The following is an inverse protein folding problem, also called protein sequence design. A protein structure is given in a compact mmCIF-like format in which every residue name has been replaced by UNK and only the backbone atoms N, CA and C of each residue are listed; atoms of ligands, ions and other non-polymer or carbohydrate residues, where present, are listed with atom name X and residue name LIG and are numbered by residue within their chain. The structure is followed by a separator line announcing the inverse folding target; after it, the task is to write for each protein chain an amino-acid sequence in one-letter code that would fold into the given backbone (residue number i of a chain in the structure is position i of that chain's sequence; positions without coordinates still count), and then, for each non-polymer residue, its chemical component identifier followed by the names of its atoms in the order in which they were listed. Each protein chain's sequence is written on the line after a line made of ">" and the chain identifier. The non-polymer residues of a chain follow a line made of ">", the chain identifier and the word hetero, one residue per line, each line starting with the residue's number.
data_IF_815076424978
#
_entry.id   IF_815076424978
#
_cell.length_a   1.000
_cell.length_b   1.000
_cell.length_c   1.000
_cell.angle_alpha   90.00
_cell.angle_beta   90.00
_cell.angle_gamma   90.00
#
_symmetry.space_group_name_H-M   'P 1'
#
loop_
_entity.id
_entity.type
_entity.pdbx_description
1 polymer ?
#
# COMPACT_ATOMS: atom_id res chain seq x y z
N UNK A 1 -63.80 -30.17 -22.42
CA UNK A 1 -63.48 -29.18 -23.81
C UNK A 1 -62.72 -28.49 -23.47
N UNK A 2 -62.22 -27.95 -24.44
CA UNK A 2 -60.80 -27.76 -24.84
C UNK A 2 -61.00 -25.94 -24.98
N UNK A 3 -59.62 -25.25 -24.49
CA UNK A 3 -58.99 -24.00 -24.95
C UNK A 3 -59.67 -22.99 -25.65
N UNK A 4 -59.84 -21.70 -25.41
CA UNK A 4 -59.31 -20.35 -25.90
C UNK A 4 -59.42 -18.85 -24.91
N UNK A 5 -58.40 -18.22 -25.03
CA UNK A 5 -57.74 -17.30 -25.73
C UNK A 5 -58.29 -16.37 -26.04
N UNK A 6 -57.65 -14.79 -25.80
CA UNK A 6 -57.82 -13.63 -26.55
C UNK A 6 -57.89 -13.14 -25.82
N UNK A 7 -57.49 -11.51 -25.32
CA UNK A 7 -56.64 -10.16 -25.21
C UNK A 7 -56.81 -8.81 -24.86
N UNK A 8 -56.20 -8.23 -24.75
CA UNK A 8 -56.16 -6.74 -24.24
C UNK A 8 -57.45 -5.70 -23.72
N UNK A 9 -57.55 -4.41 -23.46
CA UNK A 9 -56.12 -3.46 -23.42
C UNK A 9 -56.80 -2.18 -22.25
N UNK A 10 -55.27 -1.89 -21.28
CA UNK A 10 -55.22 -0.54 -20.55
C UNK A 10 -56.55 -0.01 -20.16
N UNK A 11 -56.42 0.67 -19.12
CA UNK A 11 -56.14 2.07 -18.47
C UNK A 11 -55.60 2.31 -16.87
N UNK A 12 -54.48 2.54 -16.41
CA UNK A 12 -53.74 3.87 -16.42
C UNK A 12 -54.23 4.08 -14.66
N UNK A 13 -54.29 4.24 -13.78
CA UNK A 13 -53.88 5.15 -12.73
C UNK A 13 -52.52 5.93 -12.22
N UNK A 14 -52.47 6.83 -12.68
CA UNK A 14 -51.51 8.09 -12.29
C UNK A 14 -50.47 8.39 -10.78
N UNK A 15 -50.06 7.62 -10.55
CA UNK A 15 -49.63 8.09 -8.37
C UNK A 15 -48.13 8.96 -8.98
N UNK A 16 -48.58 10.57 -8.77
CA UNK A 16 -47.22 11.28 -8.45
C UNK A 16 -46.27 11.10 -7.45
N UNK A 17 -45.14 10.31 -7.88
CA UNK A 17 -44.41 10.93 -7.33
C UNK A 17 -43.01 11.29 -7.60
N UNK A 18 -42.95 12.86 -7.06
CA UNK A 18 -42.12 14.04 -7.70
C UNK A 18 -40.38 13.02 -7.32
N UNK A 19 -39.94 12.53 -8.76
CA UNK A 19 -38.51 12.11 -8.51
C UNK A 19 -37.76 13.39 -8.70
N UNK A 20 -37.50 14.53 -7.94
CA UNK A 20 -36.01 15.09 -8.14
C UNK A 20 -35.20 14.70 -8.60
N UNK A 21 -35.06 14.78 -10.46
CA UNK A 21 -33.64 14.29 -10.82
C UNK A 21 -32.87 15.23 -10.45
N UNK A 22 -32.09 15.70 -10.02
CA UNK A 22 -30.63 16.19 -9.62
C UNK A 22 -29.85 15.74 -10.79
N UNK A 23 -30.04 16.27 -12.25
CA UNK A 23 -29.33 16.47 -12.86
C UNK A 23 -27.93 16.70 -12.73
N UNK A 24 -27.02 16.44 -12.24
CA UNK A 24 -25.74 16.51 -11.62
C UNK A 24 -24.91 15.67 -12.83
N UNK A 25 -24.61 16.98 -13.88
CA UNK A 25 -23.87 17.15 -15.11
C UNK A 25 -22.37 16.62 -14.77
N UNK A 26 -22.30 15.37 -14.19
CA UNK A 26 -20.59 15.18 -13.81
C UNK A 26 -20.14 15.56 -15.71
N UNK A 27 -19.10 16.52 -15.61
CA UNK A 27 -18.40 16.49 -16.22
C UNK A 27 -17.22 15.42 -16.07
N UNK A 28 -17.36 14.06 -17.17
CA UNK A 28 -16.85 13.15 -17.75
C UNK A 28 -15.65 14.01 -18.20
N UNK A 29 -14.85 14.82 -17.91
CA UNK A 29 -14.12 14.64 -18.53
C UNK A 29 -13.02 13.44 -19.15
N UNK A 30 -13.88 12.59 -19.77
CA UNK A 30 -12.79 11.47 -20.42
C UNK A 30 -11.55 11.87 -20.67
N UNK A 31 -10.57 11.49 -20.03
CA UNK A 31 -9.18 11.88 -20.12
C UNK A 31 -9.02 11.36 -21.70
N UNK A 32 -8.64 12.19 -22.91
CA UNK A 32 -8.47 11.41 -24.26
C UNK A 32 -7.53 11.69 -24.09
N UNK A 33 -6.64 10.09 -24.76
CA UNK A 33 -5.32 9.84 -24.39
C UNK A 33 -4.47 10.98 -24.70
N UNK A 34 -4.02 12.48 -24.17
CA UNK A 34 -2.93 12.84 -24.22
C UNK A 34 -1.65 12.09 -24.17
N UNK A 35 -1.14 11.67 -25.70
CA UNK A 35 -0.06 11.20 -25.87
C UNK A 35 0.71 11.36 -23.98
N UNK A 36 1.15 9.75 -23.79
CA UNK A 36 1.83 9.34 -22.79
C UNK A 36 3.28 9.81 -22.54
N UNK A 37 3.70 11.24 -22.23
CA UNK A 37 4.74 12.02 -21.47
C UNK A 37 5.26 12.36 -20.90
N UNK A 38 6.73 11.98 -20.69
CA UNK A 38 7.03 11.89 -19.54
C UNK A 38 7.63 13.27 -19.38
N UNK A 39 7.23 14.11 -17.86
CA UNK A 39 7.79 15.37 -17.42
C UNK A 39 9.01 14.92 -16.96
N UNK A 40 10.36 15.98 -17.45
CA UNK A 40 11.24 15.48 -16.47
C UNK A 40 11.74 16.23 -15.26
N UNK A 41 12.23 15.61 -14.27
CA UNK A 41 11.76 15.57 -13.31
C UNK A 41 12.80 17.42 -12.75
N UNK A 42 12.20 18.63 -11.99
CA UNK A 42 13.16 19.75 -12.09
C UNK A 42 12.58 20.34 -10.91
N UNK A 43 13.84 20.23 -9.47
CA UNK A 43 14.77 20.22 -9.89
C UNK A 43 14.86 18.55 -9.99
N UNK A 44 16.21 17.84 -10.95
CA UNK A 44 16.28 16.58 -10.69
C UNK A 44 16.97 16.28 -9.27
N UNK A 45 15.68 15.38 -8.97
CA UNK A 45 15.90 14.55 -7.83
C UNK A 45 16.99 13.47 -7.72
N UNK A 46 17.39 12.71 -8.66
CA UNK A 46 17.43 11.72 -8.93
C UNK A 46 19.22 11.68 -8.93
N UNK A 47 20.00 12.95 -9.00
CA UNK A 47 21.00 13.45 -9.10
C UNK A 47 21.32 14.06 -7.25
N UNK A 48 20.26 14.24 -6.90
CA UNK A 48 20.46 15.20 -5.64
C UNK A 48 20.35 14.28 -4.81
N UNK A 49 19.62 13.32 -4.73
CA UNK A 49 18.79 12.50 -3.50
C UNK A 49 18.18 12.98 -2.66
N UNK A 50 17.23 13.85 -2.91
CA UNK A 50 16.79 14.91 -1.88
C UNK A 50 15.51 15.04 -1.67
N UNK A 51 14.55 14.10 -0.61
CA UNK A 51 13.07 14.22 -0.56
C UNK A 51 12.54 15.86 -0.79
N UNK A 52 13.56 16.83 -0.20
CA UNK A 52 12.62 18.27 -0.82
C UNK A 52 12.77 18.64 -2.16
N UNK A 53 13.96 17.82 -3.17
CA UNK A 53 13.88 17.86 -4.50
C UNK A 53 12.98 17.56 -4.89
N UNK A 54 12.69 15.91 -4.79
CA UNK A 54 11.33 15.56 -5.21
C UNK A 54 10.00 15.97 -5.17
N UNK A 55 9.86 16.68 -4.15
CA UNK A 55 8.62 17.50 -3.95
C UNK A 55 8.50 18.64 -4.83
N UNK A 56 9.81 19.43 -5.02
CA UNK A 56 9.67 20.39 -5.44
C UNK A 56 9.71 20.09 -7.25
N UNK A 57 10.11 18.79 -7.86
CA UNK A 57 9.83 18.18 -9.03
C UNK A 57 8.57 17.93 -9.29
N UNK A 58 7.51 17.20 -7.96
CA UNK A 58 6.24 16.79 -8.31
C UNK A 58 5.32 18.25 -8.56
N UNK A 59 5.52 19.12 -7.77
CA UNK A 59 4.94 20.57 -7.80
C UNK A 59 5.21 21.32 -9.29
N UNK A 60 6.57 20.85 -10.21
CA UNK A 60 6.81 21.52 -11.29
C UNK A 60 5.75 20.77 -12.58
N UNK A 61 5.60 18.92 -12.17
CA UNK A 61 5.43 18.67 -13.10
C UNK A 61 3.38 19.14 -12.60
N UNK A 62 3.07 18.96 -11.60
CA UNK A 62 1.35 19.98 -11.49
C UNK A 62 1.37 21.12 -12.25
N UNK A 63 2.69 22.38 -12.33
CA UNK A 63 2.18 23.18 -12.37
C UNK A 63 2.31 22.96 -13.99
N UNK A 64 3.02 22.24 -15.35
CA UNK A 64 3.10 22.04 -16.12
C UNK A 64 1.23 21.88 -16.33
N UNK A 65 1.05 20.87 -15.81
CA UNK A 65 -0.52 20.15 -15.64
C UNK A 65 -1.41 20.78 -15.32
N UNK A 66 -1.18 22.19 -14.39
CA UNK A 66 -2.40 22.99 -14.34
C UNK A 66 -2.86 22.45 -13.20
N UNK A 67 -1.98 21.62 -12.31
CA UNK A 67 -3.02 21.24 -11.05
C UNK A 67 -2.11 21.87 -9.62
N UNK A 68 -3.19 22.47 -9.02
CA UNK A 68 -2.56 22.91 -7.84
C UNK A 68 -0.93 22.60 -7.02
N UNK A 69 -0.57 23.31 -6.47
CA UNK A 69 0.47 22.70 -5.86
C UNK A 69 0.60 21.74 -4.62
N UNK A 70 0.98 20.65 -3.97
CA UNK A 70 0.80 19.84 -3.22
C UNK A 70 0.44 20.55 -1.50
N UNK A 71 -0.18 20.57 -1.11
CA UNK A 71 -0.75 20.59 0.57
C UNK A 71 0.23 19.31 1.40
N UNK A 72 1.02 19.90 1.80
CA UNK A 72 1.68 18.60 2.79
C UNK A 72 1.51 18.97 4.01
N UNK A 73 1.02 18.06 5.19
CA UNK A 73 1.19 18.32 6.50
C UNK A 73 2.84 18.86 6.84
N UNK A 74 3.12 19.85 8.47
CA UNK A 74 3.83 19.77 8.42
C UNK A 74 4.91 19.29 8.79
N UNK A 75 4.72 18.20 9.33
CA UNK A 75 5.86 16.55 9.85
C UNK A 75 6.03 16.01 8.81
N UNK A 76 5.43 16.33 7.39
CA UNK A 76 5.97 15.47 5.95
C UNK A 76 6.99 14.63 5.94
N UNK A 77 8.13 15.22 5.86
CA UNK A 77 8.93 14.53 5.86
C UNK A 77 9.46 13.87 7.35
N UNK A 78 8.81 13.74 8.40
CA UNK A 78 9.24 13.06 9.44
C UNK A 78 8.43 11.49 9.18
N UNK A 79 7.24 11.14 8.57
CA UNK A 79 6.84 10.18 8.05
C UNK A 79 7.48 9.06 7.72
N UNK A 80 7.23 8.14 7.86
CA UNK A 80 8.09 6.66 6.38
C UNK A 80 7.59 6.97 5.45
N UNK A 81 8.39 6.28 4.54
CA UNK A 81 8.19 5.82 2.99
C UNK A 81 6.88 5.91 2.63
N UNK A 82 6.77 4.54 3.58
CA UNK A 82 5.17 4.41 3.14
C UNK A 82 4.08 5.41 3.36
N UNK A 83 3.66 6.00 4.46
CA UNK A 83 2.77 6.93 4.69
C UNK A 83 3.34 8.66 3.49
N UNK A 84 4.35 8.46 3.31
CA UNK A 84 4.38 9.53 2.53
C UNK A 84 4.12 9.05 1.10
N UNK A 85 4.46 7.76 0.65
CA UNK A 85 3.70 7.57 -0.93
C UNK A 85 2.56 7.74 -0.74
N UNK A 86 1.39 7.10 0.49
CA UNK A 86 0.31 6.98 0.52
C UNK A 86 -0.58 8.43 0.85
N UNK A 87 0.11 9.21 1.29
CA UNK A 87 0.02 10.98 1.44
C UNK A 87 -0.40 11.47 -0.16
N UNK A 88 1.02 11.16 -0.45
CA UNK A 88 1.51 11.43 -2.16
C UNK A 88 0.19 11.31 -2.86
N UNK A 89 0.11 10.02 -3.32
CA UNK A 89 -0.78 9.27 -3.99
C UNK A 89 -2.06 9.52 -3.79
N UNK A 90 -2.55 9.92 -2.67
CA UNK A 90 -4.12 10.52 -2.31
C UNK A 90 -3.84 11.89 -2.66
N UNK A 91 -3.15 12.48 -2.67
CA UNK A 91 -3.15 14.02 -3.14
C UNK A 91 -3.08 14.24 -4.20
N UNK A 92 -2.30 13.25 -5.48
CA UNK A 92 -2.87 13.36 -6.83
C UNK A 92 -3.98 12.83 -6.99
N UNK A 93 -5.14 11.99 -6.82
CA UNK A 93 -6.30 11.46 -7.22
C UNK A 93 -7.32 12.59 -6.16
N UNK A 94 -7.01 13.26 -5.22
CA UNK A 94 -8.10 14.25 -4.82
C UNK A 94 -8.00 15.94 -5.79
N UNK A 95 -6.41 15.90 -6.15
CA UNK A 95 -6.36 17.15 -6.76
C UNK A 95 -6.95 17.51 -8.20
N UNK A 96 -6.91 16.13 -8.61
CA UNK A 96 -8.02 15.90 -9.35
C UNK A 96 -9.24 15.62 -9.98
N UNK A 97 -9.81 15.50 -8.60
CA UNK A 97 -11.43 15.51 -8.44
C UNK A 97 -11.75 13.58 -8.42
N UNK A 98 -10.90 13.31 -8.03
CA UNK A 98 -10.99 11.30 -7.65
C UNK A 98 -11.38 11.31 -6.21
N UNK A 99 -12.20 10.48 -5.58
CA UNK A 99 -12.42 10.21 -3.92
C UNK A 99 -10.52 9.41 -4.34
N UNK A 100 -10.45 9.91 -2.61
CA UNK A 100 -8.59 8.80 -1.97
C UNK A 100 -8.98 7.14 -2.13
N UNK A 101 -8.12 6.87 -1.91
CA UNK A 101 -8.13 5.52 -2.19
C UNK A 101 -7.90 5.44 -0.18
N UNK A 102 -8.41 3.95 -0.01
CA UNK A 102 -8.55 3.28 1.49
C UNK A 102 -6.84 2.69 1.69
N UNK A 103 -5.97 2.94 2.38
CA UNK A 103 -4.84 2.38 2.50
C UNK A 103 -5.82 1.12 3.14
N UNK A 104 -5.07 -0.33 2.98
CA UNK A 104 -5.74 -1.59 3.10
C UNK A 104 -4.73 -2.73 3.37
N UNK A 105 -4.25 -3.43 4.74
CA UNK A 105 -3.66 -3.86 5.24
C UNK A 105 -3.30 -5.35 4.89
N UNK A 106 -3.84 -6.24 4.59
CA UNK A 106 -3.94 -7.32 3.67
C UNK A 106 -3.01 -7.06 2.41
N UNK A 107 -3.34 -6.00 1.67
CA UNK A 107 -3.45 -5.31 0.28
C UNK A 107 -1.42 -5.19 0.99
N UNK A 108 -1.17 -4.42 1.78
CA UNK A 108 -0.18 -4.08 2.13
C UNK A 108 0.59 -5.06 2.62
N UNK A 109 0.59 -5.82 3.13
CA UNK A 109 1.15 -7.28 3.31
C UNK A 109 1.72 -8.01 2.26
N UNK A 110 0.85 -7.80 1.45
CA UNK A 110 1.04 -8.64 -0.41
C UNK A 110 1.95 -7.52 -1.26
N UNK A 111 2.09 -6.14 -1.17
CA UNK A 111 2.72 -5.34 -1.60
C UNK A 111 4.25 -5.82 -0.94
N UNK A 112 4.48 -5.55 0.35
CA UNK A 112 5.59 -5.66 0.86
C UNK A 112 6.10 -6.93 0.96
N UNK A 113 5.68 -7.97 0.91
CA UNK A 113 6.05 -9.49 0.35
C UNK A 113 6.58 -9.09 -0.94
N UNK A 114 5.80 -8.58 -1.88
CA UNK A 114 6.23 -8.36 -3.45
C UNK A 114 7.64 -7.74 -3.71
N UNK A 115 7.64 -6.73 -2.33
CA UNK A 115 9.10 -5.48 -2.74
C UNK A 115 9.85 -6.54 -1.96
N UNK A 116 10.24 -7.00 -1.32
CA UNK A 116 10.99 -8.45 -0.54
C UNK A 116 11.38 -9.10 -1.74
N UNK A 117 10.79 -9.71 -2.36
CA UNK A 117 10.80 -10.44 -3.54
C UNK A 117 11.57 -10.56 -4.51
N UNK A 118 11.35 -9.12 -4.91
CA UNK A 118 12.05 -8.19 -6.03
C UNK A 118 13.78 -7.48 -5.57
N UNK A 119 13.67 -7.27 -4.24
CA UNK A 119 14.88 -7.50 -3.95
C UNK A 119 15.89 -8.72 -3.80
N UNK A 120 15.37 -9.44 -3.11
CA UNK A 120 16.15 -10.43 -2.19
C UNK A 120 16.38 -11.96 -3.20
N UNK A 121 15.49 -11.36 -4.36
CA UNK A 121 15.61 -12.32 -5.59
C UNK A 121 16.35 -11.60 -6.83
N UNK A 122 16.80 -10.76 -7.06
CA UNK A 122 16.95 -9.79 -7.91
C UNK A 122 16.74 -9.98 -8.94
N UNK A 123 15.34 -9.36 -9.09
CA UNK A 123 14.36 -8.95 -10.44
C UNK A 123 13.48 -7.70 -9.99
N UNK A 124 13.33 -7.46 -10.98
CA UNK A 124 12.57 -6.18 -11.64
C UNK A 124 11.40 -6.37 -12.59
N UNK A 125 10.16 -6.94 -12.15
CA UNK A 125 9.20 -7.36 -12.93
C UNK A 125 7.79 -7.50 -12.18
N UNK A 126 6.45 -7.59 -13.09
CA UNK A 126 5.62 -8.02 -12.51
C UNK A 126 4.91 -9.57 -12.21
N UNK A 127 5.96 -10.48 -13.15
CA UNK A 127 6.10 -11.69 -12.99
C UNK A 127 7.46 -12.23 -12.07
N UNK A 128 6.67 -13.18 -10.74
CA UNK A 128 7.97 -13.52 -9.78
C UNK A 128 8.06 -14.71 -10.41
N UNK A 129 9.70 -14.88 -10.48
CA UNK A 129 9.89 -16.23 -10.01
C UNK A 129 9.78 -17.53 -10.09
N UNK A 130 8.88 -17.26 -8.48
CA UNK A 130 8.26 -18.10 -7.81
C UNK A 130 7.02 -17.90 -7.38
N UNK A 131 6.15 -17.13 -7.03
CA UNK A 131 4.75 -16.65 -7.06
C UNK A 131 4.05 -16.51 -8.39
N UNK A 132 4.74 -16.22 -9.79
CA UNK A 132 3.99 -16.57 -11.12
C UNK A 132 3.55 -14.54 -11.13
N UNK A 133 2.57 -14.59 -12.11
CA UNK A 133 2.29 -12.81 -11.95
C UNK A 133 1.16 -12.27 -11.29
N UNK A 134 1.18 -11.27 -11.11
CA UNK A 134 0.40 -10.25 -10.42
C UNK A 134 -1.05 -10.95 -10.21
N UNK A 135 -1.66 -11.38 -11.07
CA UNK A 135 -2.88 -11.88 -11.21
C UNK A 135 -3.26 -13.54 -10.59
N UNK A 136 -1.91 -14.33 -10.78
CA UNK A 136 -1.81 -15.40 -9.86
C UNK A 136 -1.16 -15.23 -8.50
N UNK A 137 -0.80 -13.92 -7.82
CA UNK A 137 -0.57 -13.54 -6.29
C UNK A 137 -1.99 -13.34 -5.86
N UNK A 138 -2.38 -12.13 -6.71
CA UNK A 138 -3.64 -11.85 -5.84
C UNK A 138 -4.79 -12.81 -5.43
N UNK A 139 -4.92 -13.77 -6.90
CA UNK A 139 -5.66 -14.79 -6.74
C UNK A 139 -5.42 -15.87 -5.74
N UNK A 140 -4.25 -15.92 -5.18
CA UNK A 140 -3.95 -16.65 -4.03
C UNK A 140 -3.94 -16.36 -2.95
N UNK A 141 -3.88 -14.92 -2.77
CA UNK A 141 -4.89 -14.21 -1.52
C UNK A 141 -6.21 -14.63 -1.46
N UNK A 142 -6.41 -15.29 -0.04
CA UNK A 142 -7.82 -15.62 0.23
C UNK A 142 -8.90 -14.76 0.75
N UNK A 143 -8.26 -13.60 1.36
CA UNK A 143 -8.89 -12.25 1.92
C UNK A 143 -9.24 -11.89 0.20
N UNK A 144 -8.74 -11.66 -0.60
CA UNK A 144 -9.30 -11.19 -2.25
C UNK A 144 -9.78 -11.79 -3.21
N UNK A 145 -9.39 -13.17 -2.96
CA UNK A 145 -10.10 -14.25 -4.39
C UNK A 145 -11.02 -14.17 -4.01
N UNK A 146 -12.10 -13.65 -5.24
CA UNK A 146 -13.26 -13.92 -5.70
C UNK A 146 -14.19 -12.38 -5.26
N UNK A 147 -13.48 -11.91 -3.82
CA UNK A 147 -13.69 -10.77 -3.64
C UNK A 147 -13.77 -9.14 -4.23
N UNK A 148 -12.97 -9.11 -5.58
CA UNK A 148 -12.63 -8.03 -6.35
C UNK A 148 -13.41 -8.01 -8.20
N UNK A 149 -13.32 -7.08 -8.81
CA UNK A 149 -14.07 -6.56 -9.55
C UNK A 149 -12.89 -6.15 -10.78
N UNK A 150 -11.98 -4.96 -10.07
CA UNK A 150 -10.86 -4.60 -10.66
C UNK A 150 -9.44 -4.59 -9.51
N UNK A 151 -8.25 -4.89 -10.12
CA UNK A 151 -7.44 -5.10 -9.21
C UNK A 151 -6.19 -4.67 -10.36
N UNK A 152 -5.09 -3.94 -10.04
CA UNK A 152 -4.03 -3.22 -10.20
C UNK A 152 -2.65 -3.31 -9.42
N UNK A 153 -1.48 -3.59 -10.30
CA UNK A 153 -0.27 -3.57 -9.39
C UNK A 153 0.97 -2.17 -9.72
N UNK A 154 1.38 -1.70 -9.16
CA UNK A 154 2.48 -0.42 -9.90
C UNK A 154 3.88 -0.98 -8.93
N UNK A 155 4.63 -1.49 -9.63
CA UNK A 155 6.06 -1.48 -9.00
C UNK A 155 7.65 -0.26 -9.33
N UNK A 156 8.10 0.52 -8.45
CA UNK A 156 9.22 1.12 -8.57
C UNK A 156 10.07 0.93 -7.84
N UNK A 157 11.74 1.28 -8.72
CA UNK A 157 13.07 1.38 -7.81
C UNK A 157 13.10 2.88 -7.88
N UNK A 158 13.81 3.32 -6.68
CA UNK A 158 13.98 4.83 -6.69
C UNK A 158 14.98 5.34 -5.75
N UNK A 159 15.74 6.49 -5.70
CA UNK A 159 16.96 6.48 -4.65
C UNK A 159 16.07 7.53 -3.77
N UNK A 160 15.06 7.70 -3.66
CA UNK A 160 14.25 8.95 -2.68
C UNK A 160 13.20 7.73 -2.47
N UNK A 161 13.14 6.94 -1.77
CA UNK A 161 12.05 6.10 -1.14
C UNK A 161 10.80 7.00 -0.54
N UNK A 162 9.66 6.61 -0.79
CA UNK A 162 8.57 7.02 -0.65
C UNK A 162 7.92 7.87 -1.55
N UNK A 163 8.88 9.24 -1.62
CA UNK A 163 8.22 10.10 -2.76
C UNK A 163 8.88 9.81 -4.00
N UNK A 164 10.12 9.52 -4.59
CA UNK A 164 10.24 9.41 -5.78
C UNK A 164 9.48 8.65 -6.56
N UNK A 165 9.03 6.98 -6.13
CA UNK A 165 8.46 6.32 -6.87
C UNK A 165 6.73 7.18 -7.09
N UNK A 166 5.88 8.04 -6.48
CA UNK A 166 4.91 8.70 -6.84
C UNK A 166 5.28 9.66 -8.10
N UNK A 167 6.20 9.91 -8.22
CA UNK A 167 6.66 11.09 -9.19
C UNK A 167 7.03 10.14 -10.46
N UNK A 168 8.04 8.96 -10.17
CA UNK A 168 7.77 7.61 -11.50
C UNK A 168 6.40 7.53 -11.77
N UNK A 169 5.28 7.03 -11.01
CA UNK A 169 4.33 6.17 -11.40
C UNK A 169 3.46 7.45 -11.90
N UNK A 170 3.60 8.72 -11.80
CA UNK A 170 2.60 9.51 -12.58
C UNK A 170 3.02 10.60 -13.75
N UNK A 171 4.45 10.78 -13.82
CA UNK A 171 5.07 12.03 -14.42
C UNK A 171 6.41 11.32 -15.34
N UNK A 172 6.69 9.57 -14.76
CA UNK A 172 8.42 9.67 -15.61
C UNK A 172 7.44 7.62 -15.81
N UNK A 173 6.46 7.56 -16.65
CA UNK A 173 5.73 6.07 -16.82
C UNK A 173 5.35 5.92 -18.34
N UNK A 174 6.08 6.78 -19.22
CA UNK A 174 6.30 6.40 -20.77
C UNK A 174 6.64 4.82 -21.22
N UNK A 175 7.61 4.61 -20.22
CA UNK A 175 8.33 3.17 -20.59
C UNK A 175 7.17 2.34 -20.44
N UNK A 176 6.36 2.47 -19.42
CA UNK A 176 5.10 1.17 -19.27
C UNK A 176 3.51 1.97 -19.43
N UNK A 177 3.87 3.01 -20.51
CA UNK A 177 2.97 3.51 -21.34
C UNK A 177 1.72 4.22 -20.35
N UNK A 178 1.94 4.67 -19.46
CA UNK A 178 0.96 5.24 -18.63
C UNK A 178 0.68 3.99 -17.42
N UNK A 179 0.64 3.06 -17.59
CA UNK A 179 -0.35 2.20 -16.49
C UNK A 179 -0.20 2.25 -15.27
N UNK A 180 1.00 2.75 -14.69
CA UNK A 180 1.02 2.62 -13.24
C UNK A 180 0.48 4.69 -12.80
N UNK A 181 0.48 5.43 -13.80
CA UNK A 181 -0.50 6.51 -13.90
C UNK A 181 -2.11 6.21 -14.14
N UNK A 182 -2.31 5.32 -15.16
CA UNK A 182 -4.21 4.83 -15.13
C UNK A 182 -4.31 4.34 -13.78
N UNK A 183 -3.64 3.68 -13.53
CA UNK A 183 -3.82 2.73 -11.82
C UNK A 183 -4.29 3.90 -11.01
N UNK A 184 -3.22 4.39 -10.91
CA UNK A 184 -3.51 5.81 -9.46
C UNK A 184 -4.53 6.68 -10.00
N UNK A 185 -5.17 6.94 -11.12
CA UNK A 185 -6.27 7.50 -11.34
C UNK A 185 -7.16 7.25 -11.42
N UNK A 186 -7.01 5.90 -11.74
CA UNK A 186 -8.23 4.79 -11.89
C UNK A 186 -9.44 5.45 -11.00
N UNK A 187 -10.91 5.51 -11.33
CA UNK A 187 -11.92 5.96 -10.42
C UNK A 187 -12.83 4.56 -9.56
N UNK A 188 -12.31 4.31 -10.32
CA UNK A 188 -13.11 2.66 -9.84
C UNK A 188 -12.77 2.01 -8.67
N UNK A 189 -11.09 1.99 -8.40
CA UNK A 189 -10.26 1.28 -7.50
C UNK A 189 -10.29 1.96 -5.95
N UNK A 190 -10.99 1.64 -5.00
CA UNK A 190 -10.85 1.73 -3.99
C UNK A 190 -10.20 1.84 -2.62
N UNK A 191 -9.16 0.63 -2.69
CA UNK A 191 -8.05 -0.24 -1.97
C UNK A 191 -6.71 0.40 -2.35
N UNK A 192 -5.82 0.28 -1.44
CA UNK A 192 -4.32 -0.04 -1.78
C UNK A 192 -3.54 -0.44 -0.86
N UNK A 193 -2.24 -1.22 -1.19
CA UNK A 193 -2.17 -1.72 -0.26
C UNK A 193 -0.21 -1.23 -0.92
N UNK A 194 0.19 -0.66 -0.03
CA UNK A 194 2.12 -0.29 -0.40
C UNK A 194 2.99 -0.98 0.19
N UNK A 195 4.22 -1.39 -0.51
CA UNK A 195 5.19 -1.94 0.17
C UNK A 195 6.55 -1.56 -0.11
N UNK A 196 7.24 -1.21 0.53
CA UNK A 196 8.81 -0.50 0.55
C UNK A 196 9.89 -1.79 1.12
N UNK A 197 11.09 -1.71 0.62
CA UNK A 197 12.25 -2.33 1.58
C UNK A 197 13.37 -1.11 0.39
N UNK A 198 14.27 -0.93 1.34
CA UNK A 198 15.38 -0.39 1.11
C UNK A 198 16.38 -1.33 0.77
N UNK A 199 17.17 -1.14 0.16
CA UNK A 199 18.58 -1.78 -0.46
C UNK A 199 18.03 -2.13 -1.93
N UNK A 200 19.19 -2.69 -2.84
CA UNK A 200 19.35 -2.59 -3.86
C UNK A 200 19.90 -1.83 -4.97
N UNK A 201 20.11 -2.29 -6.12
CA UNK A 201 20.55 -0.88 -7.19
C UNK A 201 20.32 0.50 -7.01
N UNK A 202 18.83 -0.05 -6.85
CA UNK A 202 17.86 1.15 -6.98
C UNK A 202 17.89 2.03 -5.95
N UNK A 203 18.28 1.65 -4.80
CA UNK A 203 18.30 2.58 -2.84
C UNK A 203 17.08 1.84 -2.67
N UNK A 204 16.26 1.93 -3.15
CA UNK A 204 14.68 1.49 -2.60
C UNK A 204 13.77 1.14 -3.89
N UNK A 205 12.88 -0.18 -3.46
CA UNK A 205 12.13 -0.74 -3.96
C UNK A 205 10.65 -0.97 -3.43
N UNK A 206 9.50 -0.36 -4.37
CA UNK A 206 8.40 -0.69 -3.78
C UNK A 206 7.19 -1.04 -4.59
N UNK A 207 5.99 -1.60 -4.02
CA UNK A 207 5.02 -1.78 -4.69
C UNK A 207 3.87 -1.53 -4.37
N UNK A 208 2.90 -0.77 -5.21
CA UNK A 208 1.71 -0.82 -4.71
C UNK A 208 0.37 -1.83 -5.32
N UNK A 209 -0.22 -2.45 -4.72
CA UNK A 209 -1.94 -3.63 -5.03
C UNK A 209 -2.44 -2.54 -4.86
N UNK A 210 -3.30 -2.43 -6.28
CA UNK A 210 -4.55 -1.85 -6.08
C UNK A 210 -6.25 -3.01 -6.35
N UNK A 211 -7.26 -2.09 -5.69
CA UNK A 211 -8.37 -3.10 -5.52
C UNK A 211 -9.70 -2.70 -5.48
N UNK A 212 -10.35 -2.85 -6.38
CA UNK A 212 -12.05 -2.78 -6.65
C UNK A 212 -12.63 -3.37 -6.16
N UNK A 213 -13.69 -3.43 -4.92
CA UNK A 213 -14.41 -4.43 -3.98
C UNK A 213 -15.64 -5.35 -5.18
N UNK A 214 -15.53 -6.36 -5.50
CA UNK A 214 -17.12 -6.87 -6.24
C UNK A 214 -17.85 -6.71 -6.10
N UNK A 215 -18.70 -5.90 -6.51
CA UNK A 215 -20.56 -5.86 -6.55
C UNK A 215 -21.32 -6.82 -5.58
N UNK A 216 -20.84 -7.99 -6.61
CA UNK A 216 -21.30 -9.58 -6.09
C UNK A 216 -20.90 -10.38 -4.94
N UNK A 217 -19.74 -10.20 -4.74
CA UNK A 217 -19.31 -10.61 -3.16
C UNK A 217 -18.16 -9.39 -2.64
N UNK A 218 -18.69 -8.21 -2.14
CA UNK A 218 -17.95 -7.12 -1.81
C UNK A 218 -16.50 -7.78 -0.88
N UNK A 219 -15.63 -6.97 -1.46
CA UNK A 219 -14.28 -6.50 -0.53
C UNK A 219 -14.59 -6.10 0.48
N UNK A 220 -14.36 -6.41 1.86
CA UNK A 220 -14.65 -5.80 3.22
C UNK A 220 -13.18 -5.43 4.26
N UNK A 221 -12.69 -4.00 3.95
CA UNK A 221 -11.92 -4.13 5.06
C UNK A 221 -11.74 -3.90 6.38
N UNK A 222 -13.27 -3.89 6.71
CA UNK A 222 -13.70 -3.91 7.84
C UNK A 222 -14.12 -5.16 8.93
N UNK A 223 -13.45 -6.56 8.69
CA UNK A 223 -13.27 -7.50 9.29
C UNK A 223 -11.92 -7.31 10.13
N UNK A 224 -11.34 -6.40 9.67
CA UNK A 224 -9.59 -6.34 10.05
C UNK A 224 -9.46 -4.65 11.35
N UNK A 225 -10.61 -4.84 11.54
CA UNK A 225 -9.90 -3.07 12.59
C UNK A 225 -10.28 -3.75 14.22
N UNK A 226 -10.74 -5.05 14.27
CA UNK A 226 -11.27 -5.39 15.54
C UNK A 226 -10.08 -6.62 15.82
N UNK A 227 -9.27 -7.23 15.10
CA UNK A 227 -8.43 -7.91 15.07
C UNK A 227 -6.81 -7.90 14.92
N UNK A 228 -6.26 -6.64 14.93
CA UNK A 228 -5.22 -6.35 14.96
C UNK A 228 -4.35 -6.70 16.67
N UNK A 229 -3.00 -7.37 15.95
CA UNK A 229 -2.41 -8.28 17.70
C UNK A 229 -1.93 -6.76 18.07
N UNK A 230 -2.30 -6.20 19.31
CA UNK A 230 -0.90 -5.49 19.87
C UNK A 230 -0.15 -6.19 20.95
N UNK A 231 1.29 -5.84 20.20
CA UNK A 231 2.19 -6.55 21.04
C UNK A 231 3.20 -5.45 21.87
N UNK A 232 3.37 -5.72 23.11
CA UNK A 232 3.83 -4.50 23.62
C UNK A 232 5.62 -5.89 24.41
N UNK A 233 7.05 -4.73 24.65
CA UNK A 233 7.88 -5.70 24.65
C UNK A 233 8.29 -5.59 26.26
N UNK A 234 8.31 -6.29 26.83
CA UNK A 234 9.24 -6.54 28.64
C UNK A 234 10.76 -6.83 28.29
N UNK A 235 11.45 -6.25 28.80
CA UNK A 235 12.87 -6.02 29.36
C UNK A 235 13.54 -6.27 30.59
N UNK A 236 13.74 -7.35 30.94
CA UNK A 236 14.78 -7.98 32.37
C UNK A 236 16.25 -7.85 31.72
N UNK A 237 16.48 -7.01 32.47
CA UNK A 237 18.33 -7.18 32.11
C UNK A 237 18.95 -8.21 33.07
N UNK A 238 19.86 -8.56 33.24
CA UNK A 238 20.83 -9.72 33.78
C UNK A 238 22.41 -8.83 33.69
N UNK A 239 22.67 -7.96 34.54
CA UNK A 239 23.64 -6.42 34.17
C UNK A 239 25.06 -8.12 34.56
N UNK A 240 25.01 -8.84 35.41
CA UNK A 240 26.47 -9.53 35.67
C UNK A 240 27.02 -10.07 34.55
N UNK A 241 26.08 -10.53 33.69
CA UNK A 241 26.24 -10.78 32.39
C UNK A 241 25.88 -10.82 31.09
N UNK A 242 25.93 -9.60 30.76
CA UNK A 242 25.13 -8.92 29.65
C UNK A 242 24.24 -9.64 28.71
N UNK A 243 23.30 -10.30 30.01
CA UNK A 243 22.05 -10.59 28.74
C UNK A 243 20.58 -9.83 28.87
N UNK A 244 19.98 -9.44 27.82
CA UNK A 244 18.68 -9.07 27.66
C UNK A 244 17.93 -10.04 27.63
N UNK A 245 16.96 -9.84 28.48
CA UNK A 245 15.40 -11.18 28.66
C UNK A 245 14.60 -10.15 27.93
N UNK A 246 14.06 -10.37 26.62
CA UNK A 246 12.42 -9.94 25.93
C UNK A 246 11.81 -10.89 25.77
N UNK A 247 10.62 -10.15 26.46
CA UNK A 247 9.36 -11.03 26.54
C UNK A 247 8.38 -9.90 25.58
N UNK A 248 7.27 -10.79 24.87
CA UNK A 248 6.65 -9.94 24.01
C UNK A 248 4.84 -10.55 24.42
N UNK A 249 4.49 -9.59 24.90
CA UNK A 249 2.56 -10.20 25.56
C UNK A 249 2.16 -9.17 24.18
N UNK A 250 1.15 -10.33 23.96
CA UNK A 250 0.25 -10.27 22.62
C UNK A 250 -1.39 -9.96 23.50
N UNK A 251 -1.81 -9.03 22.65
CA UNK A 251 -3.58 -8.79 23.02
C UNK A 251 -4.35 -8.77 21.51
N UNK A 252 -5.28 -9.27 22.10
CA UNK A 252 -6.49 -9.12 20.45
C UNK A 252 -6.51 -9.85 19.28
N UNK A 253 -4.99 -11.35 19.33
CA UNK A 253 -4.73 -12.18 18.67
C UNK A 253 -5.97 -13.60 18.34
N UNK A 254 -6.02 -13.94 17.34
CA UNK A 254 -6.61 -14.86 16.92
C UNK A 254 -6.10 -16.01 16.73
N UNK A 255 -6.62 -16.87 17.24
CA UNK A 255 -5.75 -18.64 16.61
C UNK A 255 -4.64 -18.39 17.21
N UNK A 256 -3.16 -19.51 16.36
CA UNK A 256 -2.30 -19.83 16.83
C UNK A 256 -1.15 -18.47 16.90
N UNK A 257 -0.14 -18.02 17.11
CA UNK A 257 0.55 -16.83 17.04
C UNK A 257 1.72 -17.06 16.81
N UNK A 258 2.74 -16.61 15.85
CA UNK A 258 4.04 -16.15 15.40
C UNK A 258 4.51 -14.89 15.63
N UNK A 259 5.69 -14.74 16.84
CA UNK A 259 6.10 -13.95 17.15
C UNK A 259 7.26 -13.82 16.52
N UNK A 260 7.83 -12.99 15.61
CA UNK A 260 9.26 -13.28 15.21
C UNK A 260 10.20 -11.81 15.64
N UNK A 261 11.35 -11.50 15.70
CA UNK A 261 12.38 -10.42 16.92
C UNK A 261 13.19 -10.30 15.52
N UNK A 262 13.59 -8.89 15.47
CA UNK A 262 14.66 -8.53 14.53
C UNK A 262 15.52 -7.57 15.45
N UNK A 263 16.63 -7.50 15.79
CA UNK A 263 17.71 -6.68 16.14
C UNK A 263 18.00 -5.86 14.67
N UNK A 264 17.91 -4.67 14.52
CA UNK A 264 18.62 -3.54 13.89
C UNK A 264 19.98 -4.00 12.79
N UNK A 265 19.93 -3.58 11.32
CA UNK A 265 21.45 -3.38 10.93
C UNK A 265 22.62 -4.77 11.08
N UNK A 266 21.94 -5.80 11.77
CA UNK A 266 22.83 -6.94 12.08
C UNK A 266 22.84 -8.56 11.49
N UNK A 267 23.97 -9.19 11.12
CA UNK A 267 23.35 -10.20 10.64
C UNK A 267 23.04 -11.23 11.21
N UNK A 268 22.05 -10.65 12.31
CA UNK A 268 21.85 -11.20 13.90
C UNK A 268 20.15 -12.20 13.06
N UNK A 269 20.52 -13.57 13.19
CA UNK A 269 19.00 -14.16 12.80
C UNK A 269 18.28 -14.09 13.34
N UNK A 270 16.53 -13.55 12.51
CA UNK A 270 15.82 -13.76 13.43
C UNK A 270 15.52 -14.66 14.19
N UNK A 271 14.80 -14.20 15.56
CA UNK A 271 14.42 -14.89 16.70
C UNK A 271 13.18 -15.15 16.85
N UNK A 272 12.49 -16.42 16.65
CA UNK A 272 11.19 -17.02 16.66
C UNK A 272 10.28 -17.53 17.93
N UNK A 273 9.08 -16.58 18.71
CA UNK A 273 8.85 -17.35 19.85
C UNK A 273 8.87 -15.91 20.93
N UNK A 274 7.66 -16.46 22.01
CA UNK A 274 7.69 -14.87 22.59
C UNK A 274 8.56 -14.58 23.83
N UNK A 275 9.57 -15.19 23.59
CA UNK A 275 10.88 -14.77 24.26
C UNK A 275 12.15 -15.00 23.90
N UNK A 276 12.96 -14.04 23.49
CA UNK A 276 14.49 -13.74 22.82
C UNK A 276 15.34 -13.02 24.15
N UNK A 277 16.22 -14.21 24.48
CA UNK A 277 17.66 -14.24 25.21
C UNK A 277 18.85 -13.05 23.89
N UNK A 278 19.18 -12.09 24.34
CA UNK A 278 20.09 -11.46 23.97
C UNK A 278 21.41 -11.09 24.01
N UNK A 279 22.25 -11.32 23.85
CA UNK A 279 23.85 -11.04 24.61
C UNK A 279 24.26 -9.75 23.81
N UNK A 280 24.13 -9.16 24.58
CA UNK A 280 24.81 -7.81 24.38
C UNK A 280 26.31 -7.67 24.39
N UNK A 281 27.11 -8.50 25.25
CA UNK A 281 28.49 -8.64 24.59
C UNK A 281 28.95 -8.53 23.08
N UNK A 282 28.27 -9.36 22.27
CA UNK A 282 28.18 -9.35 21.09
C UNK A 282 27.52 -8.41 20.03
N UNK A 283 26.87 -7.33 20.40
CA UNK A 283 26.33 -6.01 20.01
C UNK A 283 27.69 -5.21 19.18
N UNK A 284 27.78 -4.60 18.35
CA UNK A 284 28.51 -3.63 18.13
C UNK A 284 28.17 -2.34 19.01
N UNK A 285 29.10 -1.81 19.04
CA UNK A 285 29.27 -0.24 19.26
C UNK A 285 27.87 0.32 18.94
N UNK A 286 27.01 1.07 19.08
CA UNK A 286 25.93 1.91 18.49
C UNK A 286 24.97 1.74 18.98
N UNK A 287 23.86 2.86 18.87
CA UNK A 287 22.48 2.87 19.05
C UNK A 287 22.22 1.55 18.41
N UNK A 288 20.88 0.91 19.14
CA UNK A 288 20.48 0.10 18.45
C UNK A 288 19.23 -0.15 19.02
N UNK A 289 17.98 -1.13 17.95
CA UNK A 289 16.81 -0.95 18.53
C UNK A 289 16.36 -2.99 17.92
N UNK A 290 15.27 -3.12 18.90
CA UNK A 290 14.53 -4.33 18.72
C UNK A 290 13.24 -4.13 18.42
N UNK A 291 12.87 -4.61 17.49
CA UNK A 291 11.87 -5.10 17.02
C UNK A 291 10.89 -6.47 17.25
N UNK A 292 9.60 -6.80 17.74
CA UNK A 292 8.63 -7.43 17.95
C UNK A 292 7.74 -7.61 16.62
N UNK A 293 7.46 -8.20 15.79
CA UNK A 293 6.24 -8.72 15.00
C UNK A 293 5.14 -10.27 15.47
N UNK A 294 3.89 -9.67 15.78
CA UNK A 294 2.98 -10.90 16.01
C UNK A 294 2.24 -10.83 14.84
N UNK A 295 2.35 -12.08 14.36
CA UNK A 295 1.54 -12.70 13.50
C UNK A 295 0.53 -13.53 14.08
N UNK A 296 -1.06 -13.68 14.03
CA UNK A 296 -1.47 -14.21 14.44
C UNK A 296 -2.51 -15.16 13.55
N UNK A 297 -3.34 -16.51 14.08
CA UNK A 297 -3.64 -17.29 13.40
C UNK A 297 -4.86 -16.73 12.28
N UNK A 298 -4.88 -16.08 12.10
CA UNK A 298 -5.96 -15.25 10.98
C UNK A 298 -5.02 -14.59 10.24
N UNK A 299 -3.67 -14.15 10.02
CA UNK A 299 -2.67 -13.69 9.39
C UNK A 299 -2.86 -11.96 9.86
N UNK A 300 -3.09 -11.76 11.36
CA UNK A 300 -3.15 -10.26 11.54
C UNK A 300 -1.82 -9.81 11.91
N UNK A 301 -1.37 -8.71 11.91
CA UNK A 301 -0.16 -8.08 12.50
C UNK A 301 -0.11 -7.36 13.11
N UNK A 302 0.76 -6.83 13.92
CA UNK A 302 1.08 -6.38 15.10
C UNK A 302 2.44 -6.13 14.93
N UNK A 303 3.07 -5.12 15.37
CA UNK A 303 4.61 -4.25 15.43
C UNK A 303 4.58 -3.35 17.67
N UNK A 304 5.88 -3.65 17.76
CA UNK A 304 6.26 -2.83 18.93
C UNK A 304 7.91 -2.72 18.75
N UNK A 305 8.59 -1.79 19.30
CA UNK A 305 9.83 -1.58 18.86
C UNK A 305 10.57 -1.14 20.34
N UNK A 306 11.69 -1.42 21.00
CA UNK A 306 12.26 -0.91 21.91
C UNK A 306 13.76 -0.68 21.74
N UNK A 307 14.20 0.45 22.04
CA UNK A 307 15.55 1.18 22.12
C UNK A 307 15.92 0.63 22.41
N UNK A 308 18.00 -0.16 22.54
CA UNK A 308 18.85 -0.91 23.30
C UNK A 308 19.92 0.38 23.83
#
# INVERSE_FOLDING_TARGET
>A
MFSLCIVCLLVAGLLHMLRIHSTATYKTAMLTATSCQDIPARPNYLVTERATDAIAALNNAHHIEHIPTLNLPSKFYRLDPIQQQFLLLNQERTLRGLAPLTLDANLSQMAQGYSQQLRELHFFSHSSPIAGTFNTRINSNPLAFNHYSLAAENIAGNPVAGIGPIYEYMYDDAAEACGHRQNILDPQLQFVGIGLVYGSEYGSISAQEFLASAPWNPYSSAQLANSTPHISISVREQRNRGLLFLQAYTVGTIGSIHISWFLDNTNVPQHNGPVWSLNMLHLASGEHFIRAYVVDGEQHYGMSDLDL
#
